data_IF_755252123244
#
_entry.id   IF_755252123244
#
_cell.length_a   1.000
_cell.length_b   1.000
_cell.length_c   1.000
_cell.angle_alpha   90.00
_cell.angle_beta   90.00
_cell.angle_gamma   90.00
#
_symmetry.space_group_name_H-M   'P 1'
#
loop_
_entity.id
_entity.type
_entity.pdbx_description
1 polymer ?
#
# COMPACT_ATOMS: atom_id res chain seq x y z
N UNK A 1 6.34 -2.15 3.05
CA UNK A 1 5.81 -0.53 3.99
C UNK A 1 4.57 -0.66 4.55
N UNK A 2 4.54 -1.80 5.41
CA UNK A 2 3.12 -1.50 6.32
C UNK A 2 3.08 -0.86 7.73
N UNK A 3 4.64 -1.07 8.00
CA UNK A 3 4.60 0.57 8.97
C UNK A 3 4.22 1.98 8.62
N UNK A 4 4.25 2.19 7.73
CA UNK A 4 3.59 3.85 6.91
C UNK A 4 2.08 4.02 6.97
N UNK A 5 1.26 2.45 6.59
CA UNK A 5 0.13 2.50 6.60
C UNK A 5 -0.49 2.63 7.65
N UNK A 6 0.57 1.67 9.02
CA UNK A 6 -0.12 2.17 9.89
C UNK A 6 0.01 3.11 10.82
N UNK A 7 1.33 3.78 10.27
CA UNK A 7 1.25 4.91 10.44
C UNK A 7 0.77 5.93 10.82
N UNK A 8 0.68 6.06 9.55
CA UNK A 8 -0.95 7.03 8.64
C UNK A 8 -2.45 6.82 9.53
N UNK A 9 -2.52 5.66 9.65
CA UNK A 9 -3.69 5.14 10.38
C UNK A 9 -3.94 6.16 12.08
N UNK A 10 -2.34 5.93 12.60
CA UNK A 10 -2.55 6.34 14.20
C UNK A 10 -2.65 8.03 13.65
N UNK A 11 -2.32 8.61 12.80
CA UNK A 11 -2.08 9.97 12.39
C UNK A 11 -3.74 10.37 12.30
N UNK A 12 -4.81 9.58 12.01
CA UNK A 12 -5.79 9.90 11.67
C UNK A 12 -6.04 9.88 9.76
N UNK A 13 -5.40 9.46 9.49
CA UNK A 13 -5.57 9.28 7.81
C UNK A 13 -5.56 8.48 6.62
N UNK A 14 -6.09 7.86 6.45
CA UNK A 14 -6.60 6.97 5.36
C UNK A 14 -5.32 6.72 4.50
N UNK A 15 -4.86 5.65 4.18
CA UNK A 15 -3.77 4.96 3.11
C UNK A 15 -4.21 4.05 2.34
N UNK A 16 -3.97 3.79 0.85
CA UNK A 16 -3.68 2.63 0.28
C UNK A 16 -2.18 2.44 -0.39
N UNK A 17 -2.35 1.13 -0.65
CA UNK A 17 -0.75 0.67 -1.19
C UNK A 17 -1.28 0.55 -3.12
N UNK A 18 -0.47 1.09 -3.83
CA UNK A 18 -0.58 0.37 -5.09
C UNK A 18 0.37 -0.26 -5.59
N UNK A 19 -0.06 -1.18 -6.46
CA UNK A 19 1.25 -1.99 -6.58
C UNK A 19 1.36 -1.87 -8.55
N UNK A 20 1.23 -0.72 -8.99
CA UNK A 20 1.24 -0.12 -10.25
C UNK A 20 2.43 0.11 -10.77
N UNK A 21 3.71 0.17 -9.91
CA UNK A 21 4.85 0.30 -10.27
C UNK A 21 5.78 -0.77 -10.49
N UNK A 22 5.37 -2.37 -10.31
CA UNK A 22 5.62 -3.87 -10.15
C UNK A 22 5.23 -3.99 -11.45
N UNK A 23 4.29 -3.21 -12.39
CA UNK A 23 3.55 -3.38 -13.79
C UNK A 23 4.37 -2.75 -14.89
N UNK A 24 4.72 -1.67 -14.52
CA UNK A 24 4.91 -0.66 -14.86
C UNK A 24 6.32 0.23 -14.71
N UNK A 25 7.48 -0.23 -14.34
CA UNK A 25 8.37 0.75 -13.29
C UNK A 25 9.41 1.34 -14.29
N UNK A 26 9.36 1.28 -15.85
CA UNK A 26 9.87 2.47 -16.37
C UNK A 26 8.71 3.48 -16.74
N UNK A 27 7.86 3.69 -16.61
CA UNK A 27 6.98 4.33 -16.76
C UNK A 27 6.92 5.45 -15.03
N UNK A 28 6.94 4.72 -14.72
CA UNK A 28 6.92 5.61 -13.13
C UNK A 28 8.37 6.10 -12.35
N UNK A 29 9.36 5.39 -12.96
CA UNK A 29 10.69 6.34 -13.02
C UNK A 29 10.20 7.53 -14.10
N UNK A 30 10.18 7.55 -15.65
CA UNK A 30 9.92 8.47 -16.36
C UNK A 30 8.87 9.77 -15.95
N UNK A 31 7.96 8.80 -15.40
CA UNK A 31 6.75 10.50 -14.59
C UNK A 31 7.21 10.75 -13.64
N UNK A 32 8.03 10.53 -12.34
CA UNK A 32 8.78 10.74 -11.56
C UNK A 32 10.11 11.37 -11.48
N UNK A 33 10.48 11.00 -12.26
CA UNK A 33 11.99 11.46 -13.17
C UNK A 33 13.08 10.78 -11.92
N UNK A 34 12.67 9.84 -11.86
CA UNK A 34 13.60 8.96 -11.04
C UNK A 34 14.97 8.02 -11.59
N UNK A 35 15.99 8.10 -11.06
CA UNK A 35 17.01 7.29 -11.16
C UNK A 35 17.02 6.31 -12.35
N UNK A 36 17.83 5.96 -13.04
CA UNK A 36 17.39 4.47 -13.59
C UNK A 36 17.72 3.46 -12.88
N UNK A 37 18.66 3.46 -12.35
CA UNK A 37 19.05 2.48 -10.96
C UNK A 37 17.95 2.29 -9.99
N UNK A 38 17.00 2.84 -9.84
CA UNK A 38 16.01 3.12 -9.07
C UNK A 38 14.83 1.71 -9.46
N UNK A 39 14.18 0.74 -8.31
CA UNK A 39 12.86 -0.26 -8.66
C UNK A 39 12.17 0.68 -7.76
N UNK A 40 11.00 1.20 -8.36
CA UNK A 40 9.57 1.65 -7.88
C UNK A 40 9.23 0.36 -7.42
N UNK A 41 8.90 0.07 -6.07
CA UNK A 41 7.91 -1.46 -5.31
C UNK A 41 6.71 -0.91 -5.44
N UNK A 42 5.95 0.27 -5.03
CA UNK A 42 4.98 1.14 -4.88
C UNK A 42 4.42 2.59 -4.82
N UNK A 43 3.04 2.91 -5.05
CA UNK A 43 2.89 4.05 -5.36
C UNK A 43 1.92 4.09 -3.62
N UNK A 44 2.18 4.84 -2.48
CA UNK A 44 1.59 4.98 -1.63
C UNK A 44 0.24 6.47 -1.69
N UNK A 45 -0.99 6.41 -1.69
CA UNK A 45 -1.99 7.54 -1.40
C UNK A 45 -2.23 7.59 0.04
N UNK A 46 -2.22 9.27 0.28
CA UNK A 46 -2.48 9.46 1.65
C UNK A 46 -3.56 10.01 1.95
N UNK A 47 -4.63 10.52 2.70
CA UNK A 47 -5.51 11.40 3.28
C UNK A 47 -6.48 11.72 3.79
N UNK A 48 -7.36 12.27 4.19
CA UNK A 48 -8.55 12.12 5.13
C UNK A 48 -9.73 11.20 4.37
N UNK A 49 -9.97 9.79 5.55
CA UNK A 49 -11.06 8.61 4.63
C UNK A 49 -12.28 9.57 4.73
N UNK A 50 -13.27 9.71 3.62
CA UNK A 50 -13.87 10.43 3.01
C UNK A 50 -15.51 9.46 3.68
N UNK A 51 -15.20 8.32 3.82
CA UNK A 51 -16.25 7.56 4.47
C UNK A 51 -15.40 6.32 6.01
N UNK A 52 -16.16 5.66 6.37
CA UNK A 52 -15.96 4.68 7.34
C UNK A 52 -16.24 3.70 6.85
N UNK A 53 -15.04 2.42 6.70
CA UNK A 53 -15.90 1.01 6.56
C UNK A 53 -15.38 0.15 7.42
N UNK A 54 -16.56 -0.87 7.68
CA UNK A 54 -16.20 -1.83 8.59
C UNK A 54 -15.19 -2.81 7.94
N UNK A 55 -13.97 -3.59 8.23
CA UNK A 55 -13.18 -4.41 7.93
C UNK A 55 -13.37 -5.86 8.35
N UNK A 56 -13.83 -6.69 7.25
CA UNK A 56 -14.70 -7.90 7.50
C UNK A 56 -12.82 -8.77 7.39
N UNK A 57 -12.55 -9.48 7.98
CA UNK A 57 -11.86 -10.70 7.98
C UNK A 57 -12.32 -12.37 8.23
N UNK A 58 -12.11 -13.44 7.45
CA UNK A 58 -12.44 -14.30 7.16
C UNK A 58 -11.53 -15.22 8.83
N UNK A 59 -12.72 -16.25 9.47
CA UNK A 59 -12.09 -16.78 10.65
C UNK A 59 -10.46 -17.19 10.57
N UNK A 60 -9.66 -16.92 11.47
CA UNK A 60 -8.70 -17.34 11.86
C UNK A 60 -8.11 -18.64 10.81
N UNK A 61 -9.02 -20.00 11.84
CA UNK A 61 -9.31 -21.22 11.77
C UNK A 61 -8.71 -21.40 9.82
N UNK A 62 -9.76 -20.71 9.22
CA UNK A 62 -9.54 -20.87 8.16
C UNK A 62 -8.32 -20.62 7.47
N UNK A 63 -7.44 -20.01 7.86
CA UNK A 63 -5.66 -19.18 6.75
C UNK A 63 -4.43 -19.92 7.90
N UNK A 64 -5.20 -20.60 8.56
CA UNK A 64 -3.66 -21.43 9.71
C UNK A 64 -3.81 -22.98 8.85
N UNK A 65 -2.16 -22.98 8.53
CA UNK A 65 -2.20 -24.81 8.65
C UNK A 65 -0.62 -25.01 9.85
N UNK A 66 -1.26 -26.19 10.48
CA UNK A 66 -0.33 -26.39 11.53
C UNK A 66 0.41 -27.41 10.46
N UNK A 67 1.64 -27.18 10.90
CA UNK A 67 2.84 -28.45 10.68
C UNK A 67 3.50 -28.68 11.31
#
# INVERSE_FOLDING_TARGET
CQNLLLAAHAAGLGACWMCAPLFVPALVRQALELPEDWEPQAILTLGHPAEEKQKAREPLASRIVWR
#
